data_IF_602831104663
#
_entry.id   IF_602831104663
#
_cell.length_a   1.000
_cell.length_b   1.000
_cell.length_c   1.000
_cell.angle_alpha   90.00
_cell.angle_beta   90.00
_cell.angle_gamma   90.00
#
_symmetry.space_group_name_H-M   'P 1'
#
loop_
_entity.id
_entity.type
_entity.pdbx_description
1 polymer ?
#
# COMPACT_ATOMS: atom_id res chain seq x y z
N UNK A 1 -4.27 -6.39 18.49
CA UNK A 1 -5.12 -5.88 16.98
C UNK A 1 -6.15 -6.94 16.72
N UNK A 2 -6.82 -6.50 15.55
CA UNK A 2 -7.76 -7.45 14.89
C UNK A 2 -6.64 -7.70 13.47
N UNK A 3 -7.17 -8.72 12.66
CA UNK A 3 -6.65 -8.81 11.76
C UNK A 3 -6.79 -7.96 10.38
N UNK A 4 -7.95 -7.25 10.64
CA UNK A 4 -8.63 -6.24 9.43
C UNK A 4 -7.82 -4.87 9.93
N UNK A 5 -7.04 -4.45 10.99
CA UNK A 5 -6.97 -3.02 11.48
C UNK A 5 -5.61 -3.14 11.30
N UNK A 6 -4.53 -4.94 11.54
CA UNK A 6 -3.65 -4.51 10.63
C UNK A 6 -3.50 -4.71 9.30
N UNK A 7 -4.40 -5.06 8.81
CA UNK A 7 -4.66 -4.52 6.88
C UNK A 7 -4.68 -3.16 7.09
N UNK A 8 -5.16 -2.29 7.34
CA UNK A 8 -5.72 -1.13 7.46
C UNK A 8 -4.28 -0.45 7.56
N UNK A 9 -3.48 -0.60 8.99
CA UNK A 9 -2.43 -0.12 8.69
C UNK A 9 -1.59 -0.29 7.81
N UNK A 10 -1.14 -1.55 7.05
CA UNK A 10 -0.36 -1.56 6.13
C UNK A 10 -0.57 -0.81 4.87
N UNK A 11 -1.95 -0.81 4.04
CA UNK A 11 -2.24 -0.13 3.81
C UNK A 11 -2.09 1.64 3.92
N UNK A 12 -2.21 1.95 4.63
CA UNK A 12 -2.11 3.12 5.02
C UNK A 12 -0.37 3.48 4.65
N UNK A 13 0.29 2.80 5.63
CA UNK A 13 1.52 3.12 5.31
C UNK A 13 1.87 2.51 3.48
N UNK A 14 1.65 1.93 3.30
CA UNK A 14 1.85 1.57 1.76
C UNK A 14 1.34 3.40 1.69
N UNK A 15 0.41 3.57 1.08
CA UNK A 15 -0.53 5.00 0.56
C UNK A 15 0.69 6.30 1.11
N UNK A 16 0.95 6.22 2.60
CA UNK A 16 2.24 7.17 2.80
C UNK A 16 3.01 7.02 2.13
N UNK A 17 3.77 5.93 1.48
CA UNK A 17 4.88 5.84 0.44
C UNK A 17 4.86 6.24 -0.73
N UNK A 18 3.95 5.83 -1.52
CA UNK A 18 3.11 6.37 -2.19
C UNK A 18 3.24 7.47 -2.39
N UNK A 19 2.89 8.76 -1.58
CA UNK A 19 2.69 10.33 -1.49
C UNK A 19 4.08 10.18 -1.21
N UNK A 20 5.42 10.15 -0.69
CA UNK A 20 6.15 10.24 -0.38
C UNK A 20 7.07 10.71 -1.40
N UNK A 21 7.03 9.53 -2.61
CA UNK A 21 7.68 9.96 -3.59
C UNK A 21 7.18 10.34 -4.85
N UNK A 22 5.94 10.49 -4.78
CA UNK A 22 4.84 10.68 -6.02
C UNK A 22 5.72 12.17 -6.81
N UNK A 23 6.12 12.33 -5.78
CA UNK A 23 6.54 13.98 -6.62
C UNK A 23 8.21 13.91 -7.30
N UNK A 24 9.29 12.48 -6.78
CA UNK A 24 10.62 12.12 -7.09
C UNK A 24 10.38 11.07 -8.11
N UNK A 25 9.44 10.55 -8.74
CA UNK A 25 8.79 9.46 -9.68
C UNK A 25 9.90 9.74 -10.64
N UNK A 26 10.56 10.85 -10.92
CA UNK A 26 11.51 10.87 -12.12
C UNK A 26 12.78 9.88 -12.39
N UNK A 27 13.09 9.60 -10.76
CA UNK A 27 14.31 8.45 -10.87
C UNK A 27 13.71 7.33 -10.72
N UNK A 28 14.23 6.12 -11.72
CA UNK A 28 13.34 5.15 -11.90
C UNK A 28 13.62 3.76 -10.89
N UNK A 29 14.09 4.25 -9.44
CA UNK A 29 13.72 3.49 -8.39
C UNK A 29 12.87 3.90 -7.78
N UNK A 30 12.64 5.14 -7.21
CA UNK A 30 11.52 5.85 -7.06
C UNK A 30 9.96 5.19 -7.46
N UNK A 31 9.61 5.12 -8.66
CA UNK A 31 8.91 4.51 -9.58
C UNK A 31 9.18 2.90 -9.26
N UNK A 32 9.74 2.29 -8.95
CA UNK A 32 9.88 0.82 -8.97
C UNK A 32 9.03 0.60 -7.65
N UNK A 33 9.36 1.48 -6.86
CA UNK A 33 8.83 1.36 -5.30
C UNK A 33 7.39 2.09 -5.09
N UNK A 34 6.89 3.04 -5.74
CA UNK A 34 5.76 3.46 -6.12
C UNK A 34 4.84 2.51 -6.47
N UNK A 35 5.25 1.43 -7.77
CA UNK A 35 4.48 0.48 -8.36
C UNK A 35 4.69 -0.92 -7.18
N UNK A 36 5.05 -0.90 -6.51
CA UNK A 36 5.42 -2.17 -5.77
C UNK A 36 4.10 -1.62 -4.45
N UNK A 37 4.59 -0.57 -3.55
CA UNK A 37 3.47 0.01 -2.85
C UNK A 37 2.04 -0.02 -3.33
N UNK A 38 1.54 0.16 -4.69
CA UNK A 38 0.65 0.05 -5.05
C UNK A 38 -0.07 -1.01 -5.36
N UNK A 39 1.19 -2.56 -5.72
CA UNK A 39 0.29 -3.73 -5.74
C UNK A 39 -0.02 -4.14 -4.37
N UNK A 40 0.80 -3.92 -3.52
CA UNK A 40 0.58 -4.54 -2.00
C UNK A 40 -0.71 -4.05 -1.23
N UNK A 41 -0.65 -2.50 -1.91
CA UNK A 41 -1.91 -1.80 -1.14
C UNK A 41 -3.36 -2.75 -2.24
N UNK A 42 -3.34 -2.71 -3.40
CA UNK A 42 -4.33 -3.29 -4.20
C UNK A 42 -4.89 -4.95 -3.38
N UNK A 43 -3.75 -5.76 -3.42
CA UNK A 43 -3.72 -7.01 -2.32
C UNK A 43 -4.19 -7.25 -1.40
N UNK A 44 -4.40 -5.89 -0.82
CA UNK A 44 -4.58 -5.64 1.24
C UNK A 44 -5.98 -5.13 1.05
N UNK A 45 -6.17 -4.67 -0.49
CA UNK A 45 -7.93 -4.08 -0.08
C UNK A 45 -8.43 -5.77 -0.52
N UNK A 46 -7.94 -6.43 -1.48
CA UNK A 46 -9.06 -7.26 -1.55
C UNK A 46 -9.27 -8.27 -0.53
N UNK A 47 -7.96 -8.42 0.30
CA UNK A 47 -8.08 -9.49 1.55
C UNK A 47 -8.88 -8.84 2.81
N UNK A 48 -9.68 -7.31 2.71
CA UNK A 48 -9.99 -6.21 3.22
C UNK A 48 -11.19 -6.79 2.93
N UNK A 49 -11.67 -6.83 1.48
CA UNK A 49 -12.74 -7.33 1.01
C UNK A 49 -13.39 -8.38 1.33
N UNK A 50 -12.77 -9.75 1.26
CA UNK A 50 -13.06 -10.80 1.91
C UNK A 50 -13.39 -11.32 2.80
N UNK A 51 -12.65 -10.36 3.76
CA UNK A 51 -12.52 -10.59 4.96
C UNK A 51 -13.74 -10.44 5.95
N UNK A 52 -14.02 -11.96 6.42
CA UNK A 52 -15.68 -11.80 7.27
C UNK A 52 -15.47 -11.94 8.37
N UNK A 53 -16.13 -10.55 9.14
CA UNK A 53 -15.89 -10.93 11.00
C UNK A 53 -17.08 -11.19 11.50
#
# INVERSE_FOLDING_TARGET
>A
MTKREQLIECAEAMENGMLNIQYKRDIWQNELIYWICKAIKLIIEIQLKNLKD
#
